data_IF_426599681847
#
_entry.id   IF_426599681847
#
_cell.length_a   1.000
_cell.length_b   1.000
_cell.length_c   1.000
_cell.angle_alpha   90.00
_cell.angle_beta   90.00
_cell.angle_gamma   90.00
#
_symmetry.space_group_name_H-M   'P 1'
#
loop_
_entity.id
_entity.type
_entity.pdbx_description
1 polymer ?
#
# COMPACT_ATOMS: atom_id res chain seq x y z
N UNK A 1 19.36 -23.23 6.00
CA UNK A 1 18.34 -21.99 6.72
C UNK A 1 17.68 -22.61 8.35
N UNK A 2 17.71 -21.48 9.37
CA UNK A 2 17.23 -21.88 10.50
C UNK A 2 15.98 -21.68 10.91
N UNK A 3 15.79 -22.42 11.80
CA UNK A 3 14.22 -21.93 12.65
C UNK A 3 13.39 -20.12 12.64
N UNK A 4 12.93 -19.78 11.69
CA UNK A 4 12.07 -18.92 12.60
C UNK A 4 13.28 -17.55 11.41
N UNK A 5 14.08 -17.98 10.44
CA UNK A 5 14.57 -17.54 9.28
C UNK A 5 14.13 -17.09 8.53
N UNK A 6 14.24 -15.65 8.14
CA UNK A 6 13.42 -14.56 7.34
C UNK A 6 13.63 -15.02 5.57
N UNK A 7 13.20 -15.82 4.58
CA UNK A 7 13.38 -15.88 3.64
C UNK A 7 12.35 -15.04 2.79
N UNK A 8 12.89 -14.15 2.34
CA UNK A 8 12.28 -13.10 1.12
C UNK A 8 12.49 -13.63 -0.55
N UNK A 9 11.04 -13.46 -0.78
CA UNK A 9 11.49 -14.08 -2.46
C UNK A 9 10.35 -12.75 -3.01
N UNK A 10 10.95 -12.32 -3.83
CA UNK A 10 10.85 -11.34 -5.00
C UNK A 10 9.68 -12.12 -5.52
N UNK A 11 8.55 -11.33 -5.66
CA UNK A 11 6.75 -11.92 -5.24
C UNK A 11 6.56 -13.12 -6.66
N UNK A 12 7.27 -12.16 -8.17
CA UNK A 12 7.16 -13.04 -9.74
C UNK A 12 8.49 -13.97 -9.50
N UNK A 13 9.11 -14.23 -8.80
CA UNK A 13 9.38 -15.24 -8.73
C UNK A 13 9.61 -16.26 -7.58
N UNK A 14 8.15 -16.25 -7.28
CA UNK A 14 7.57 -17.52 -6.12
C UNK A 14 7.78 -18.77 -6.63
N UNK A 15 7.46 -19.40 -8.18
CA UNK A 15 7.36 -19.98 -9.13
C UNK A 15 8.77 -21.08 -8.83
N UNK A 16 9.79 -20.26 -9.20
CA UNK A 16 10.91 -21.05 -8.77
C UNK A 16 11.58 -21.32 -7.85
N UNK A 17 11.10 -20.59 -6.53
CA UNK A 17 11.05 -20.88 -5.07
C UNK A 17 10.68 -21.87 -5.17
N UNK A 18 9.16 -22.40 -4.96
CA UNK A 18 8.70 -23.50 -4.69
C UNK A 18 8.85 -24.40 -5.30
N UNK A 19 10.26 -24.63 -6.26
CA UNK A 19 10.96 -26.07 -6.54
C UNK A 19 12.04 -26.46 -5.70
N UNK A 20 13.67 -26.04 -6.09
CA UNK A 20 14.56 -26.82 -5.42
C UNK A 20 14.71 -26.11 -4.08
N UNK A 21 14.85 -24.51 -4.24
CA UNK A 21 14.57 -23.57 -2.76
C UNK A 21 14.12 -24.53 -1.87
N UNK A 22 12.95 -24.14 -2.06
CA UNK A 22 11.59 -25.31 -0.97
C UNK A 22 12.50 -26.20 -0.45
N UNK A 23 12.56 -26.85 -1.51
CA UNK A 23 12.68 -28.52 -1.56
C UNK A 23 14.47 -28.68 0.11
N UNK A 24 14.81 -27.68 -0.37
CA UNK A 24 16.37 -27.99 0.47
C UNK A 24 16.11 -27.70 1.80
N UNK A 25 14.76 -26.49 2.32
CA UNK A 25 14.80 -25.97 3.40
C UNK A 25 14.15 -27.13 4.03
N UNK A 26 14.88 -27.29 5.55
CA UNK A 26 14.21 -28.44 6.52
C UNK A 26 13.83 -27.77 7.78
N UNK A 27 14.05 -26.53 8.10
CA UNK A 27 13.35 -25.95 8.96
C UNK A 27 12.41 -25.10 9.17
N UNK A 28 11.08 -24.98 9.67
CA UNK A 28 10.44 -23.84 9.78
C UNK A 28 10.87 -22.47 9.59
N UNK A 29 10.46 -21.75 8.71
CA UNK A 29 10.57 -20.25 8.06
C UNK A 29 9.76 -19.19 8.38
N UNK A 30 9.82 -17.94 8.28
CA UNK A 30 9.07 -16.40 7.88
C UNK A 30 9.47 -16.73 6.20
N UNK A 31 8.15 -17.07 5.51
CA UNK A 31 8.11 -16.06 3.87
C UNK A 31 7.74 -14.92 3.76
N UNK A 32 8.64 -13.81 2.91
CA UNK A 32 8.50 -12.76 2.73
C UNK A 32 8.62 -12.72 1.12
N UNK A 33 7.25 -12.08 0.50
CA UNK A 33 6.98 -12.15 -0.78
C UNK A 33 6.40 -10.53 -1.07
N UNK A 34 7.69 -9.88 -1.88
CA UNK A 34 7.22 -8.29 -1.91
C UNK A 34 8.32 -8.21 -3.39
N UNK A 35 8.46 -6.56 -3.43
CA UNK A 35 9.06 -6.00 -4.54
C UNK A 35 8.85 -6.63 -6.63
N UNK A 36 7.47 -6.65 -6.62
CA UNK A 36 6.48 -6.99 -7.48
C UNK A 36 5.60 -6.52 -7.49
N UNK A 37 4.83 -6.65 -8.36
CA UNK A 37 3.27 -6.69 -8.56
C UNK A 37 2.50 -7.80 -8.80
N UNK A 38 2.66 -8.69 -8.79
CA UNK A 38 2.45 -10.00 -8.53
C UNK A 38 2.10 -10.12 -6.95
N UNK A 39 0.52 -11.03 -7.10
CA UNK A 39 0.05 -11.87 -5.98
C UNK A 39 1.00 -12.80 -4.98
N UNK A 40 0.40 -12.88 -3.99
CA UNK A 40 0.63 -14.15 -3.87
C UNK A 40 0.04 -14.54 -1.99
N UNK A 41 -0.93 -15.63 -2.35
CA UNK A 41 -0.20 -16.96 -2.62
C UNK A 41 -0.10 -17.52 -4.10
N UNK A 42 -1.29 -17.01 -4.70
CA UNK A 42 -2.28 -17.16 -5.70
C UNK A 42 -2.21 -18.40 -6.07
N UNK A 43 -1.65 -19.13 -7.10
CA UNK A 43 -1.46 -20.66 -7.41
C UNK A 43 -0.83 -21.42 -6.42
N UNK A 44 0.02 -20.92 -5.27
CA UNK A 44 0.47 -21.49 -4.51
C UNK A 44 -0.06 -21.58 -2.82
N UNK A 45 -1.49 -21.28 -2.72
CA UNK A 45 -2.39 -21.55 -1.86
C UNK A 45 -1.95 -22.61 -0.84
N UNK A 46 -1.79 -23.75 -1.36
CA UNK A 46 -2.27 -25.10 -0.89
C UNK A 46 -0.36 -25.23 0.01
N UNK A 47 0.21 -24.50 -0.35
CA UNK A 47 1.37 -24.34 0.95
C UNK A 47 1.64 -23.84 2.01
N UNK A 48 0.32 -22.74 2.12
CA UNK A 48 -0.23 -22.07 3.61
C UNK A 48 -0.58 -23.27 4.59
N UNK A 49 -0.83 -24.41 3.84
CA UNK A 49 -0.95 -25.84 5.02
C UNK A 49 0.64 -26.20 5.61
N UNK A 50 1.35 -25.79 4.46
CA UNK A 50 2.77 -26.59 5.06
C UNK A 50 3.52 -26.58 6.34
N UNK A 51 4.00 -27.31 7.22
CA UNK A 51 4.56 -26.85 8.21
C UNK A 51 6.18 -26.16 7.97
N UNK A 52 6.44 -26.04 7.39
CA UNK A 52 7.79 -25.08 7.04
C UNK A 52 7.22 -23.95 7.33
N UNK A 53 6.33 -23.21 6.47
CA UNK A 53 5.96 -21.95 6.34
C UNK A 53 4.74 -21.43 7.97
N UNK A 54 5.55 -21.14 8.86
CA UNK A 54 5.12 -20.19 10.21
C UNK A 54 4.08 -19.48 9.82
N UNK A 55 4.60 -18.17 8.85
CA UNK A 55 3.87 -17.12 8.63
C UNK A 55 4.40 -16.47 7.32
N UNK A 56 3.31 -15.90 6.25
CA UNK A 56 4.05 -15.81 5.18
C UNK A 56 3.22 -14.10 5.13
N UNK A 57 4.29 -13.39 4.83
CA UNK A 57 3.97 -11.75 4.71
C UNK A 57 3.55 -11.69 2.97
N UNK A 58 2.81 -11.18 2.62
CA UNK A 58 2.32 -10.62 0.96
C UNK A 58 2.47 -9.40 0.51
N UNK A 59 2.95 -8.81 0.10
CA UNK A 59 2.76 -7.52 -0.70
C UNK A 59 1.56 -7.33 -1.23
N UNK A 60 0.89 -8.27 -1.74
CA UNK A 60 0.29 -8.37 -2.52
C UNK A 60 -0.79 -9.28 -2.36
N UNK A 61 -1.53 -9.53 -0.99
CA UNK A 61 -1.98 -10.63 -1.13
C UNK A 61 -2.85 -10.94 -1.58
N UNK A 62 -3.34 -12.79 -2.24
CA UNK A 62 -4.47 -13.06 -3.04
C UNK A 62 -5.32 -13.63 -2.33
N UNK A 63 -5.34 -13.96 -0.61
CA UNK A 63 -6.56 -14.86 0.12
C UNK A 63 -6.60 -13.56 1.18
N UNK A 64 -8.01 -13.65 1.40
CA UNK A 64 -8.44 -13.05 2.59
C UNK A 64 -8.59 -13.46 4.29
N UNK A 65 -8.33 -13.22 4.92
CA UNK A 65 -8.03 -13.68 6.56
C UNK A 65 -7.74 -15.98 6.74
N UNK A 66 -6.38 -15.49 6.69
CA UNK A 66 -6.06 -16.91 6.32
C UNK A 66 -4.84 -16.34 7.97
N UNK A 67 -5.19 -17.83 8.60
CA UNK A 67 -3.96 -17.61 10.06
C UNK A 67 -2.48 -17.48 9.86
N UNK A 68 -2.13 -17.97 8.35
CA UNK A 68 -0.89 -17.99 8.18
C UNK A 68 -0.53 -16.89 6.81
N UNK A 69 -0.67 -16.03 6.21
CA UNK A 69 -0.76 -15.05 5.29
C UNK A 69 -1.73 -13.74 5.89
N UNK A 70 -0.23 -12.58 6.17
CA UNK A 70 -0.44 -11.48 6.42
C UNK A 70 -0.07 -10.34 5.49
N UNK A 71 -0.92 -8.99 5.27
CA UNK A 71 -0.30 -8.37 4.28
C UNK A 71 0.99 -7.27 4.70
N UNK A 72 1.52 -7.41 4.05
CA UNK A 72 2.81 -6.27 4.29
C UNK A 72 2.67 -5.50 3.69
N UNK A 73 3.30 -3.98 3.57
CA UNK A 73 2.95 -2.48 2.64
C UNK A 73 4.01 -3.14 1.81
N UNK A 74 3.29 -2.48 0.66
CA UNK A 74 4.74 -2.45 -0.35
C UNK A 74 5.60 -1.40 -0.75
N UNK A 75 4.94 -0.47 0.34
CA UNK A 75 5.96 0.81 1.05
C UNK A 75 6.35 1.99 0.04
N UNK A 76 7.34 2.76 -0.11
CA UNK A 76 7.62 3.60 -0.67
C UNK A 76 8.71 2.92 -2.01
N UNK A 77 8.93 3.51 -3.43
CA UNK A 77 8.98 2.74 -4.17
C UNK A 77 10.58 2.72 -3.47
N UNK A 78 10.92 2.02 -4.81
CA UNK A 78 12.72 1.98 -5.01
C UNK A 78 13.46 3.17 -5.30
N UNK A 79 14.72 3.35 -4.32
CA UNK A 79 15.55 4.49 -4.85
C UNK A 79 15.72 4.79 -6.58
N UNK A 80 15.74 3.66 -7.33
CA UNK A 80 16.05 3.80 -8.80
C UNK A 80 14.72 4.20 -9.57
N UNK A 81 13.49 4.93 -9.26
CA UNK A 81 12.72 5.46 -9.44
C UNK A 81 12.80 7.01 -9.01
N UNK A 82 12.26 7.78 -9.93
CA UNK A 82 12.15 9.29 -9.90
C UNK A 82 11.31 9.34 -8.01
N UNK A 83 10.58 8.55 -8.31
CA UNK A 83 9.26 8.62 -7.20
C UNK A 83 9.58 8.14 -5.80
N UNK A 84 10.82 7.01 -5.76
CA UNK A 84 11.39 6.81 -4.75
C UNK A 84 12.47 7.60 -4.49
N UNK A 85 12.68 8.39 -4.69
CA UNK A 85 13.90 9.50 -4.19
C UNK A 85 13.38 10.13 -2.49
N UNK A 86 14.34 9.58 -1.12
CA UNK A 86 13.92 10.08 0.03
C UNK A 86 14.25 11.16 0.50
N UNK A 87 14.99 12.04 -0.57
CA UNK A 87 15.72 12.95 0.07
C UNK A 87 14.18 14.16 -0.28
N UNK A 88 13.71 13.96 -1.57
CA UNK A 88 12.73 14.96 -2.15
C UNK A 88 11.77 14.41 -1.09
N UNK A 89 11.28 13.37 -1.21
CA UNK A 89 9.97 13.12 0.09
C UNK A 89 10.17 13.50 1.47
N UNK A 90 11.37 13.43 2.14
CA UNK A 90 11.76 14.01 3.70
C UNK A 90 11.80 15.77 3.21
N UNK A 91 12.26 16.11 1.93
CA UNK A 91 12.31 17.88 2.18
C UNK A 91 10.73 18.27 2.00
N UNK A 92 9.72 17.10 1.33
CA UNK A 92 8.33 17.96 0.86
C UNK A 92 7.70 17.28 2.35
N UNK A 93 8.16 16.41 2.89
CA UNK A 93 7.27 16.01 4.40
C UNK A 93 7.60 17.06 5.29
N UNK A 94 8.73 18.03 5.30
CA UNK A 94 8.82 19.33 5.75
C UNK A 94 8.10 20.21 5.58
N UNK A 95 8.10 20.68 4.12
CA UNK A 95 7.94 22.08 3.44
C UNK A 95 6.63 21.95 3.18
N UNK A 96 5.86 20.74 2.60
CA UNK A 96 4.88 20.54 1.37
C UNK A 96 3.74 20.15 2.36
N UNK A 97 4.08 19.42 3.55
CA UNK A 97 2.84 18.90 4.32
C UNK A 97 2.05 19.82 5.10
N UNK A 98 0.32 20.22 4.61
CA UNK A 98 -0.47 21.41 4.77
C UNK A 98 -1.20 20.95 6.17
N UNK A 99 -1.32 20.88 7.10
CA UNK A 99 -1.88 20.95 8.20
C UNK A 99 -3.70 20.88 7.71
N UNK A 100 -4.59 19.59 8.21
CA UNK A 100 -5.67 19.60 7.42
C UNK A 100 -6.78 20.87 7.36
N UNK A 101 -6.77 21.75 8.14
CA UNK A 101 -7.72 22.81 7.82
C UNK A 101 -6.77 23.84 6.76
N UNK A 102 -5.78 23.44 6.55
CA UNK A 102 -5.32 24.44 5.45
C UNK A 102 -5.44 24.06 3.86
N UNK A 103 -5.18 22.53 3.87
CA UNK A 103 -5.26 21.41 2.97
C UNK A 103 -6.58 22.30 2.12
N UNK A 104 -6.49 23.22 0.18
CA UNK A 104 -7.38 23.35 -0.57
C UNK A 104 -7.93 22.05 -1.56
N UNK A 105 -6.96 21.04 -1.50
CA UNK A 105 -7.72 20.02 -2.62
C UNK A 105 -8.49 18.95 -1.94
N UNK A 106 -9.68 19.14 -2.20
CA UNK A 106 -10.46 18.30 -1.36
C UNK A 106 -10.26 16.18 -2.04
N UNK A 107 -9.69 16.08 -3.29
CA UNK A 107 -9.46 15.09 -3.69
C UNK A 107 -8.60 15.23 -4.74
N UNK A 108 -7.32 14.14 -4.36
CA UNK A 108 -6.26 14.29 -5.65
C UNK A 108 -6.29 13.05 -6.23
N UNK A 109 -6.43 12.93 -7.58
CA UNK A 109 -6.45 11.75 -8.57
C UNK A 109 -4.83 12.07 -9.31
N UNK A 110 -4.33 11.26 -9.09
CA UNK A 110 -2.91 10.80 -10.30
C UNK A 110 -2.17 9.41 -10.32
N UNK A 111 -3.15 8.85 -11.23
CA UNK A 111 -2.80 7.37 -11.76
C UNK A 111 -3.12 7.55 -13.04
N UNK A 112 -2.39 6.39 -13.75
CA UNK A 112 -2.20 5.80 -14.77
C UNK A 112 -3.38 4.42 -15.19
N UNK A 113 -4.49 4.92 -15.85
CA UNK A 113 -5.72 4.05 -15.98
C UNK A 113 -5.44 2.92 -17.00
N UNK A 114 -3.94 3.30 -17.74
CA UNK A 114 -3.85 1.83 -18.45
C UNK A 114 -3.08 1.13 -17.60
N UNK A 115 -2.37 0.88 -16.38
CA UNK A 115 -2.36 -0.97 -15.42
C UNK A 115 -3.36 -1.29 -14.99
N UNK A 116 -4.41 -0.32 -14.79
CA UNK A 116 -5.56 -1.42 -14.38
C UNK A 116 -6.92 -1.12 -14.65
N UNK A 117 -7.22 -0.62 -16.09
CA UNK A 117 -8.41 -0.19 -16.71
C UNK A 117 -9.73 -0.43 -16.04
N UNK A 118 -10.09 -1.37 -16.22
CA UNK A 118 -11.53 -1.76 -15.08
C UNK A 118 -11.42 -1.23 -14.05
N UNK A 119 -10.71 -1.16 -13.16
CA UNK A 119 -10.65 -0.52 -11.49
C UNK A 119 -10.84 1.14 -11.83
N UNK A 120 -9.87 1.34 -12.51
CA UNK A 120 -9.23 2.72 -12.64
C UNK A 120 -10.32 3.82 -13.73
N UNK A 121 -10.66 2.95 -14.52
CA UNK A 121 -11.82 3.80 -14.87
C UNK A 121 -13.17 4.31 -14.19
N UNK A 122 -13.39 2.88 -13.77
CA UNK A 122 -14.46 3.31 -12.49
C UNK A 122 -14.07 4.79 -11.35
N UNK A 123 -12.92 4.43 -10.92
CA UNK A 123 -12.47 5.44 -9.89
C UNK A 123 -12.44 6.39 -10.38
N UNK A 124 -11.25 7.07 -11.54
CA UNK A 124 -11.70 7.94 -12.20
C UNK A 124 -12.86 8.72 -12.85
N UNK A 125 -14.12 7.83 -13.28
CA UNK A 125 -14.94 8.36 -13.73
C UNK A 125 -16.00 8.89 -12.16
N UNK A 126 -15.91 8.14 -11.47
CA UNK A 126 -17.14 8.75 -10.33
C UNK A 126 -16.05 10.02 -9.57
N UNK A 127 -14.52 10.18 -9.38
CA UNK A 127 -13.98 10.97 -8.86
C UNK A 127 -14.37 12.47 -9.86
N UNK A 128 -14.47 12.11 -11.68
CA UNK A 128 -14.99 13.41 -12.12
C UNK A 128 -16.48 13.99 -11.81
N UNK A 129 -17.29 13.17 -11.05
CA UNK A 129 -17.89 13.88 -10.28
C UNK A 129 -18.43 14.46 -8.68
N UNK A 130 -16.94 14.77 -8.51
CA UNK A 130 -17.13 15.50 -7.22
C UNK A 130 -16.20 17.37 -7.52
N UNK A 131 -16.89 17.59 -6.97
CA UNK A 131 -16.26 19.26 -6.73
C UNK A 131 -14.93 19.14 -6.20
N UNK A 132 -14.16 20.57 -6.38
CA UNK A 132 -13.09 20.55 -5.99
C UNK A 132 -11.91 19.16 -5.81
N UNK A 133 -12.08 18.58 -7.57
CA UNK A 133 -11.53 17.10 -7.44
C UNK A 133 -9.70 17.79 -8.03
N UNK A 134 -8.82 17.52 -7.95
CA UNK A 134 -7.90 17.84 -9.13
C UNK A 134 -7.26 16.66 -9.21
N UNK A 135 -7.66 16.83 -10.55
CA UNK A 135 -6.98 15.46 -12.02
C UNK A 135 -6.00 15.66 -12.50
N UNK A 136 -5.11 14.53 -12.79
CA UNK A 136 -3.65 14.36 -13.39
C UNK A 136 -3.72 13.98 -14.57
N UNK A 137 -3.48 14.51 -15.41
CA UNK A 137 -4.07 13.82 -16.89
C UNK A 137 -2.35 13.75 -17.80
N UNK A 138 -1.18 14.13 -17.27
CA UNK A 138 -0.44 13.75 -17.96
C UNK A 138 0.61 13.20 -16.52
N UNK A 139 1.92 13.05 -16.86
CA UNK A 139 2.93 12.35 -15.69
C UNK A 139 3.36 13.88 -15.32
N UNK A 140 3.72 14.42 -13.56
CA UNK A 140 4.26 15.31 -13.73
C UNK A 140 5.31 14.99 -12.91
N UNK A 141 6.32 15.99 -12.62
CA UNK A 141 7.41 15.33 -11.25
C UNK A 141 7.17 14.89 -10.17
N UNK A 142 8.12 14.32 -9.71
CA UNK A 142 7.62 13.61 -8.16
C UNK A 142 7.49 15.21 -7.27
N UNK A 143 8.41 16.01 -7.05
CA UNK A 143 8.13 17.21 -6.29
C UNK A 143 6.88 17.40 -6.27
N UNK A 144 6.36 18.15 -7.58
CA UNK A 144 5.05 18.76 -8.08
C UNK A 144 3.68 17.95 -7.31
N UNK A 145 4.35 16.44 -7.65
CA UNK A 145 3.01 15.40 -7.12
C UNK A 145 3.38 15.70 -5.46
N UNK A 146 4.02 15.56 -4.79
CA UNK A 146 4.18 15.84 -3.75
C UNK A 146 3.99 17.00 -3.06
N UNK A 147 4.00 18.27 -3.70
CA UNK A 147 3.26 19.19 -3.22
C UNK A 147 1.52 19.45 -3.51
N UNK A 148 1.39 18.82 -4.43
CA UNK A 148 -0.29 18.30 -4.71
C UNK A 148 -0.79 17.25 -3.60
N UNK A 149 0.32 16.70 -3.09
CA UNK A 149 -0.55 15.71 -2.29
C UNK A 149 -0.35 16.52 -0.71
N UNK A 150 0.50 17.29 -0.53
CA UNK A 150 0.63 18.17 0.85
C UNK A 150 -0.45 19.08 1.25
N UNK A 151 -1.19 19.06 0.08
CA UNK A 151 -1.97 20.04 -0.28
C UNK A 151 -3.42 19.68 -0.03
N UNK A 152 -3.22 18.21 -0.34
CA UNK A 152 -4.75 17.72 -0.52
C UNK A 152 -5.44 16.99 0.49
N UNK A 153 -6.78 16.56 1.24
CA UNK A 153 -7.17 15.72 2.12
C UNK A 153 -7.53 14.61 1.53
N UNK A 154 -7.66 14.33 0.75
CA UNK A 154 -7.94 12.68 0.21
C UNK A 154 -7.16 12.89 -1.36
N UNK A 155 -6.26 11.52 -1.22
CA UNK A 155 -5.99 10.73 -2.51
C UNK A 155 -6.61 9.68 -2.82
N UNK A 156 -7.19 9.69 -3.76
CA UNK A 156 -7.59 8.13 -4.62
C UNK A 156 -6.46 6.74 -4.90
N UNK A 157 -6.41 6.19 -4.46
CA UNK A 157 -5.73 5.30 -4.44
C UNK A 157 -6.10 3.66 -5.09
N UNK A 158 -6.80 3.58 -6.27
CA UNK A 158 -7.10 2.52 -6.91
C UNK A 158 -6.07 1.48 -7.07
N UNK A 159 -6.43 0.42 -6.79
CA UNK A 159 -5.34 -0.82 -7.66
C UNK A 159 -4.64 -0.37 -8.56
N UNK A 160 -3.61 -0.71 -9.08
CA UNK A 160 -2.72 -1.14 -10.42
C UNK A 160 -2.37 -2.11 -10.53
N UNK A 161 -1.22 -2.51 -11.12
CA UNK A 161 -1.09 -3.52 -11.45
C UNK A 161 -0.77 -4.54 -10.59
N UNK A 162 -0.43 -4.38 -9.41
CA UNK A 162 -0.03 -5.05 -8.02
C UNK A 162 -1.65 -4.14 -6.96
N UNK A 163 -2.07 -5.10 -6.31
CA UNK A 163 -2.89 -4.59 -5.57
C UNK A 163 -2.94 -3.70 -3.95
N UNK A 164 -1.81 -3.73 -3.80
CA UNK A 164 -0.86 -2.53 -3.38
C UNK A 164 -0.71 -0.96 -4.03
N UNK A 165 -0.64 0.02 -3.63
CA UNK A 165 -0.04 1.37 -4.37
C UNK A 165 1.14 1.73 -3.42
N UNK A 166 2.57 2.08 -4.09
CA UNK A 166 3.37 3.18 -3.56
C UNK A 166 2.01 4.57 -3.17
N UNK A 167 1.63 4.41 -4.16
CA UNK A 167 0.73 6.29 -3.23
C UNK A 167 0.01 6.35 -2.44
N UNK A 168 -0.36 4.92 -1.89
CA UNK A 168 -1.02 5.37 -0.88
C UNK A 168 -0.02 5.15 0.40
N UNK A 169 0.70 4.89 0.44
CA UNK A 169 1.84 5.05 1.50
C UNK A 169 2.54 6.56 1.60
N UNK A 170 2.68 6.93 0.31
CA UNK A 170 2.83 8.20 -0.10
C UNK A 170 1.78 8.95 0.24
N UNK A 171 0.66 8.87 0.41
CA UNK A 171 -0.21 9.84 0.70
C UNK A 171 -0.22 10.01 2.74
N UNK A 172 -0.07 8.67 3.63
CA UNK A 172 0.11 9.08 4.47
C UNK A 172 0.91 10.14 4.75
N UNK A 173 2.30 9.58 4.34
CA UNK A 173 3.51 10.33 4.61
C UNK A 173 3.04 11.95 4.09
N UNK A 174 2.55 12.54 3.46
CA UNK A 174 2.04 13.41 2.91
C UNK A 174 0.87 14.05 3.50
N UNK A 175 0.47 13.49 4.50
CA UNK A 175 -0.55 14.00 5.64
C UNK A 175 -1.55 13.89 5.01
N UNK A 176 -2.19 13.16 3.71
CA UNK A 176 -3.40 13.12 3.26
C UNK A 176 -4.13 11.57 3.79
N UNK A 177 -5.25 11.49 3.33
CA UNK A 177 -5.75 10.95 3.41
C UNK A 177 -6.17 9.32 2.24
N UNK A 178 -5.80 8.54 2.63
CA UNK A 178 -5.67 7.34 1.21
C UNK A 178 -7.52 6.77 0.93
N UNK A 179 -7.71 7.10 -0.05
CA UNK A 179 -9.46 6.14 -0.39
C UNK A 179 -8.69 5.05 -1.36
N UNK A 180 -8.69 3.90 -0.93
CA UNK A 180 -9.21 2.39 -1.25
C UNK A 180 -10.18 1.50 -1.32
N UNK A 181 -9.93 0.85 -2.32
CA UNK A 181 -11.17 -0.35 -2.43
C UNK A 181 -10.91 -1.38 -1.51
N UNK A 182 -11.81 -1.98 -0.91
CA UNK A 182 -12.06 -2.78 -0.05
C UNK A 182 -11.20 -4.20 -0.62
N UNK A 183 -9.74 -4.93 0.02
CA UNK A 183 -9.38 -5.76 -0.53
C UNK A 183 -8.64 -6.24 0.63
N UNK A 184 -7.66 -7.46 0.42
CA UNK A 184 -6.90 -8.60 1.02
C UNK A 184 -5.80 -7.57 2.11
N UNK A 185 -5.77 -6.29 1.44
CA UNK A 185 -4.95 -5.36 2.23
C UNK A 185 -5.56 -4.72 3.35
N UNK A 186 -7.10 -5.22 3.62
CA UNK A 186 -7.67 -4.30 4.62
C UNK A 186 -6.87 -4.34 6.11
N UNK A 187 -6.26 -5.43 6.43
CA UNK A 187 -5.89 -5.34 7.99
C UNK A 187 -4.75 -4.48 8.35
N UNK A 188 -4.30 -4.07 7.22
CA UNK A 188 -2.83 -3.06 7.18
C UNK A 188 -3.58 -1.97 7.26
N UNK A 189 -4.75 -1.29 7.10
CA UNK A 189 -5.56 -0.03 7.06
C UNK A 189 -6.57 -0.01 8.10
N UNK A 190 -6.48 -0.94 8.99
CA UNK A 190 -7.61 -1.08 10.05
C UNK A 190 -6.89 0.01 10.89
N UNK A 191 -6.06 0.42 11.28
CA UNK A 191 -5.56 1.20 12.48
C UNK A 191 -5.32 2.59 11.81
N UNK A 192 -5.39 2.92 10.45
CA UNK A 192 -4.90 4.09 9.52
C UNK A 192 -6.35 5.03 9.60
N UNK A 193 -6.25 6.28 9.23
CA UNK A 193 -6.63 7.18 8.95
C UNK A 193 -7.11 6.93 7.31
N UNK A 194 -7.26 5.48 6.63
CA UNK A 194 -7.74 5.79 5.56
C UNK A 194 -9.16 5.58 5.16
N UNK A 195 -9.88 5.56 3.99
CA UNK A 195 -11.38 5.47 3.89
C UNK A 195 -11.10 4.05 3.27
N UNK A 196 -11.86 3.07 3.04
CA UNK A 196 -12.25 2.10 2.80
C UNK A 196 -13.43 2.06 2.19
N UNK A 197 -13.80 1.70 1.00
CA UNK A 197 -14.74 1.30 0.45
C UNK A 197 -15.16 0.35 -0.54
N UNK A 198 -16.54 -0.24 -0.29
CA UNK A 198 -16.87 -1.49 -1.76
C UNK A 198 -16.46 -1.37 -2.76
N UNK A 199 -17.70 -0.51 -3.07
CA UNK A 199 -18.04 0.36 -4.26
C UNK A 199 -17.25 1.95 -4.99
N UNK A 200 -17.23 2.33 -5.87
CA UNK A 200 -16.55 3.80 -6.01
C UNK A 200 -17.84 4.64 -6.29
N UNK A 201 -18.95 4.42 -6.12
CA UNK A 201 -20.39 5.13 -6.17
C UNK A 201 -20.31 5.49 -4.53
N UNK A 202 -19.88 5.15 -3.83
CA UNK A 202 -20.12 5.69 -2.24
C UNK A 202 -19.22 6.93 -2.05
N UNK A 203 -18.26 6.80 -2.99
CA UNK A 203 -17.16 8.41 -3.39
C UNK A 203 -18.13 9.69 -3.46
N UNK A 204 -18.70 9.54 -2.82
CA UNK A 204 -19.46 11.61 -3.47
C UNK A 204 -18.82 12.42 -2.56
N UNK A 205 -18.89 13.97 -2.93
CA UNK A 205 -18.47 15.33 -2.11
C UNK A 205 -19.27 15.06 -1.02
N UNK A 206 -20.56 14.86 -0.55
CA UNK A 206 -21.15 14.67 0.91
C UNK A 206 -20.64 13.82 1.51
N UNK A 207 -20.01 12.95 0.96
CA UNK A 207 -19.19 11.53 1.94
C UNK A 207 -18.02 12.34 2.11
N UNK A 208 -17.39 12.76 1.24
CA UNK A 208 -15.97 13.58 1.19
C UNK A 208 -15.81 14.45 2.52
N UNK A 209 -16.94 15.18 2.36
CA UNK A 209 -17.24 16.40 3.31
C UNK A 209 -17.66 15.97 5.02
N UNK A 210 -18.27 14.80 4.77
CA UNK A 210 -18.66 14.88 6.11
C UNK A 210 -17.68 14.06 6.98
N UNK A 211 -16.34 13.88 6.50
CA UNK A 211 -15.10 13.33 7.12
C UNK A 211 -14.46 14.06 7.68
N UNK A 212 -13.78 14.06 8.96
CA UNK A 212 -13.01 15.13 9.38
C UNK A 212 -11.47 14.43 10.52
N UNK A 213 -10.53 14.46 9.45
CA UNK A 213 -9.31 14.27 10.32
C UNK A 213 -8.47 15.30 11.06
N UNK A 214 -8.94 16.37 11.24
CA UNK A 214 -7.94 16.94 11.90
C UNK A 214 -7.44 17.20 12.99
N UNK A 215 -7.83 15.71 13.75
CA UNK A 215 -7.32 15.41 15.13
C UNK A 215 -5.80 14.86 14.92
N UNK A 216 -5.90 13.64 13.82
CA UNK A 216 -4.74 13.44 13.79
C UNK A 216 -3.69 13.69 12.41
N UNK A 217 -3.96 14.71 12.13
CA UNK A 217 -3.29 14.80 10.79
C UNK A 217 -1.97 14.83 10.94
N UNK A 218 -1.15 14.68 11.92
CA UNK A 218 0.04 14.83 11.87
C UNK A 218 0.93 13.30 12.15
N UNK A 219 -0.25 12.34 12.48
CA UNK A 219 -0.18 10.80 12.68
C UNK A 219 0.14 10.25 11.77
N UNK A 220 1.33 9.87 11.45
CA UNK A 220 1.79 9.08 10.31
C UNK A 220 1.40 7.31 10.75
N UNK A 221 0.59 6.34 10.17
CA UNK A 221 0.49 5.52 10.69
C UNK A 221 1.84 3.87 10.98
N UNK A 222 1.94 3.75 11.77
CA UNK A 222 3.16 2.41 12.45
C UNK A 222 3.42 1.47 11.52
N UNK A 223 2.58 1.21 10.69
CA UNK A 223 3.02 0.35 9.49
C UNK A 223 3.59 0.82 8.63
N UNK A 224 3.66 2.16 8.35
CA UNK A 224 4.38 3.04 7.16
C UNK A 224 5.85 3.25 7.63
N UNK A 225 6.28 2.43 8.99
CA UNK A 225 8.11 2.36 8.94
C UNK A 225 8.13 1.00 9.49
N UNK A 226 9.75 0.94 8.32
CA UNK A 226 10.33 -0.41 8.59
C UNK A 226 10.38 -0.72 9.88
N UNK A 227 10.59 -0.22 11.19
CA UNK A 227 10.93 -0.36 12.68
C UNK A 227 9.65 -1.56 13.04
N UNK A 228 8.23 -1.07 12.81
CA UNK A 228 7.29 -1.98 12.82
C UNK A 228 7.66 -2.99 12.56
N UNK A 229 7.61 -3.17 10.95
CA UNK A 229 7.82 -4.72 10.50
C UNK A 229 8.85 -5.53 10.73
N UNK A 230 9.98 -4.83 10.99
CA UNK A 230 11.18 -5.37 11.55
C UNK A 230 10.90 -6.57 13.37
N UNK A 231 10.35 -5.68 13.90
CA UNK A 231 9.78 -6.04 15.69
C UNK A 231 8.43 -7.16 14.82
N UNK A 232 7.89 -7.06 14.10
CA UNK A 232 6.75 -7.91 13.51
C UNK A 232 7.37 -9.28 12.93
N UNK A 233 8.46 -9.21 12.36
CA UNK A 233 9.16 -9.89 10.91
C UNK A 233 9.98 -10.71 12.07
N UNK A 234 10.68 -10.39 13.06
CA UNK A 234 11.84 -10.99 14.14
C UNK A 234 11.38 -11.60 14.76
N UNK A 235 10.32 -11.22 15.39
CA UNK A 235 9.14 -11.94 16.71
C UNK A 235 9.25 -13.66 16.67
N UNK A 236 9.35 -14.25 15.46
CA UNK A 236 9.09 -15.40 14.80
C UNK A 236 10.75 -16.18 14.84
N UNK A 237 11.47 -15.57 15.24
CA UNK A 237 12.92 -16.16 15.86
C UNK A 237 12.96 -16.86 16.57
N UNK A 238 12.58 -16.26 17.98
CA UNK A 238 12.76 -16.68 19.27
C UNK A 238 11.56 -17.40 20.00
N UNK A 239 10.79 -18.25 19.27
CA UNK A 239 9.67 -19.32 19.70
C UNK A 239 10.20 -20.72 19.16
#
# INVERSE_FOLDING_TARGET
>A
VKYGEIIFVKADMIAPFFGPPFNSIEKPFVLVTHNSDASAPNNYESYLSNPKILIWYASNPSVQNHTKLSPIPIGIANMRWPHGNLDKLTSAMKNDRKPWSQRTILLYVNFDVGTNGAERKKALSQASTIQNTQIMKNRIPFETYLQHAGNAKFILSPRGNGLDCHRTWEAFLMGAVPIVRKSELDPLFAKTRSVIIHDWSELTEKFLLSLNFSKNDDIVPDVSYAQYWYEKLFQHRHN
#
